data_IF_784919383817
#
_entry.id   IF_784919383817
#
_cell.length_a   1.000
_cell.length_b   1.000
_cell.length_c   1.000
_cell.angle_alpha   90.00
_cell.angle_beta   90.00
_cell.angle_gamma   90.00
#
_symmetry.space_group_name_H-M   'P 1'
#
loop_
_entity.id
_entity.type
_entity.pdbx_description
1 polymer ?
#
# COMPACT_ATOMS: atom_id res chain seq x y z
N UNK A 1 30.90 0.51 30.04
CA UNK A 1 31.16 -0.55 29.83
C UNK A 1 29.55 -1.16 29.40
N UNK A 2 29.12 -0.79 28.11
CA UNK A 2 27.52 -1.57 27.91
C UNK A 2 27.26 -2.61 27.11
N UNK A 3 26.76 -3.37 27.79
CA UNK A 3 25.96 -4.77 26.85
C UNK A 3 25.99 -4.54 25.85
N UNK A 4 25.68 -5.66 24.75
CA UNK A 4 25.42 -5.17 23.50
C UNK A 4 23.80 -5.45 23.53
N UNK A 5 22.98 -4.99 23.45
CA UNK A 5 21.32 -5.42 22.49
C UNK A 5 21.49 -6.24 21.85
N UNK A 6 21.26 -7.61 21.89
CA UNK A 6 20.59 -8.59 20.61
C UNK A 6 19.49 -8.30 20.32
N UNK A 7 19.18 -8.51 18.95
CA UNK A 7 18.44 -8.09 18.01
C UNK A 7 17.33 -9.75 18.23
N UNK A 8 15.64 -9.07 18.53
CA UNK A 8 14.63 -9.87 19.13
C UNK A 8 14.43 -10.53 17.82
N UNK A 9 14.21 -11.64 17.37
CA UNK A 9 13.63 -12.03 15.92
C UNK A 9 12.79 -12.08 16.78
N UNK A 10 11.13 -11.85 15.90
CA UNK A 10 9.86 -12.08 15.65
C UNK A 10 9.76 -13.03 14.80
N UNK A 11 9.28 -14.53 14.93
CA UNK A 11 9.12 -15.69 13.90
C UNK A 11 7.51 -15.33 14.21
N UNK A 12 6.59 -14.68 12.93
CA UNK A 12 5.33 -14.54 12.68
C UNK A 12 4.91 -16.20 12.33
N UNK A 13 4.81 -17.02 12.89
CA UNK A 13 3.99 -18.31 12.57
C UNK A 13 2.67 -17.91 11.85
N UNK A 14 2.54 -17.72 10.43
CA UNK A 14 1.76 -18.25 10.10
C UNK A 14 1.24 -18.91 9.87
N UNK A 15 0.51 -19.87 10.93
CA UNK A 15 -0.09 -21.27 10.39
C UNK A 15 -1.71 -21.72 9.67
N UNK A 16 -0.95 -21.81 8.39
CA UNK A 16 -2.08 -22.19 7.34
C UNK A 16 -2.43 -23.53 7.63
N UNK A 17 -4.15 -23.30 8.41
CA UNK A 17 -5.24 -24.02 8.71
C UNK A 17 -5.56 -24.73 7.21
N UNK A 18 -5.17 -26.03 7.09
CA UNK A 18 -5.63 -26.62 5.93
C UNK A 18 -6.72 -27.38 6.62
N UNK A 19 -8.41 -27.62 6.31
CA UNK A 19 -9.06 -28.51 6.33
C UNK A 19 -8.88 -29.86 5.65
N UNK A 20 -7.83 -30.92 6.93
CA UNK A 20 -8.36 -32.16 5.90
C UNK A 20 -9.71 -32.47 5.53
N UNK A 21 -9.77 -33.08 4.70
CA UNK A 21 -11.39 -33.29 3.97
C UNK A 21 -10.90 -34.96 4.36
N UNK A 22 -11.90 -35.65 5.86
CA UNK A 22 -11.61 -36.78 6.09
C UNK A 22 -12.28 -37.91 4.98
N UNK A 23 -11.89 -38.33 4.22
CA UNK A 23 -12.78 -39.40 2.94
C UNK A 23 -13.47 -40.51 3.91
N UNK A 24 -14.60 -40.63 4.03
CA UNK A 24 -15.10 -41.51 5.13
C UNK A 24 -15.58 -42.43 4.02
N UNK A 25 -14.64 -43.50 3.80
CA UNK A 25 -15.01 -44.26 2.67
C UNK A 25 -16.09 -45.48 3.37
N UNK A 26 -17.06 -44.58 3.55
CA UNK A 26 -18.36 -45.55 3.91
C UNK A 26 -18.65 -46.44 2.82
N UNK A 27 -18.59 -47.57 2.30
CA UNK A 27 -18.54 -48.99 1.44
C UNK A 27 -19.80 -49.50 2.01
N UNK A 28 -20.68 -48.64 1.46
CA UNK A 28 -22.38 -49.16 1.16
C UNK A 28 -22.59 -49.82 0.23
N UNK A 29 -23.24 -51.08 0.28
CA UNK A 29 -23.50 -52.57 -0.57
C UNK A 29 -24.96 -51.86 -1.02
N UNK A 30 -24.96 -50.58 -1.85
CA UNK A 30 -26.27 -50.45 -2.59
C UNK A 30 -26.56 -51.57 -3.25
N UNK A 31 -27.09 -52.59 -3.29
CA UNK A 31 -28.16 -53.18 -3.92
C UNK A 31 -28.82 -52.59 -5.22
N UNK A 32 -28.53 -53.14 -5.91
CA UNK A 32 -29.02 -52.62 -7.28
C UNK A 32 -30.48 -52.85 -7.68
N UNK A 33 -31.20 -51.99 -7.16
CA UNK A 33 -32.82 -51.73 -7.87
C UNK A 33 -32.41 -50.74 -9.04
N UNK A 34 -33.47 -51.59 -10.33
CA UNK A 34 -33.30 -50.89 -11.61
C UNK A 34 -33.43 -49.26 -11.53
N UNK A 35 -32.78 -48.65 -12.08
CA UNK A 35 -33.40 -47.15 -12.13
C UNK A 35 -34.62 -46.85 -12.65
N UNK A 36 -35.69 -46.30 -11.60
CA UNK A 36 -36.92 -45.99 -12.51
C UNK A 36 -36.50 -44.94 -14.08
N UNK A 37 -37.22 -45.72 -14.64
CA UNK A 37 -37.35 -45.17 -16.16
C UNK A 37 -38.05 -44.20 -16.31
N UNK A 38 -37.80 -42.68 -15.44
CA UNK A 38 -38.42 -41.95 -15.68
C UNK A 38 -37.82 -40.62 -14.76
N UNK A 39 -36.07 -40.40 -15.42
CA UNK A 39 -35.89 -39.66 -15.76
C UNK A 39 -35.95 -38.40 -16.53
N UNK A 40 -37.19 -37.25 -15.79
CA UNK A 40 -37.53 -36.53 -16.69
C UNK A 40 -36.19 -35.49 -17.06
N UNK A 41 -35.99 -35.71 -18.22
CA UNK A 41 -35.10 -34.78 -18.54
C UNK A 41 -35.68 -33.41 -18.80
N UNK A 42 -35.94 -32.58 -17.50
CA UNK A 42 -36.12 -31.52 -17.11
C UNK A 42 -35.04 -30.47 -17.83
N UNK A 43 -35.57 -30.28 -18.94
CA UNK A 43 -34.36 -29.32 -19.87
C UNK A 43 -34.87 -27.91 -19.81
N UNK A 44 -33.52 -27.44 -18.90
CA UNK A 44 -33.83 -25.96 -19.09
C UNK A 44 -34.63 -25.13 -19.13
N UNK A 45 -35.64 -24.58 -18.56
CA UNK A 45 -37.23 -23.71 -18.42
C UNK A 45 -36.06 -22.39 -19.70
N UNK A 46 -36.55 -21.83 -20.62
CA UNK A 46 -36.83 -20.54 -21.41
C UNK A 46 -36.20 -19.89 -20.31
N UNK A 47 -37.35 -19.54 -19.39
CA UNK A 47 -37.43 -18.66 -18.12
C UNK A 47 -35.93 -18.66 -17.23
N UNK A 48 -35.93 -19.64 -16.59
CA UNK A 48 -34.56 -19.83 -16.45
C UNK A 48 -33.14 -18.90 -16.86
N UNK A 49 -32.84 -19.22 -18.29
CA UNK A 49 -31.44 -19.16 -18.95
C UNK A 49 -32.27 -16.90 -18.66
N UNK A 50 -33.20 -16.65 -19.12
CA UNK A 50 -33.13 -15.18 -19.05
C UNK A 50 -33.21 -14.93 -17.57
N UNK A 51 -33.48 -15.25 -16.80
CA UNK A 51 -33.15 -14.85 -15.23
C UNK A 51 -31.30 -15.19 -15.19
N UNK A 52 -30.86 -16.34 -15.25
CA UNK A 52 -29.81 -16.55 -15.50
C UNK A 52 -28.80 -15.46 -15.85
N UNK A 53 -29.05 -15.15 -17.12
CA UNK A 53 -28.50 -13.70 -18.00
C UNK A 53 -28.71 -12.60 -17.23
N UNK A 54 -29.68 -12.32 -16.84
CA UNK A 54 -30.53 -10.95 -15.83
C UNK A 54 -29.17 -10.98 -14.75
N UNK A 55 -29.15 -11.91 -14.14
CA UNK A 55 -28.74 -12.04 -12.99
C UNK A 55 -26.84 -11.73 -13.34
N UNK A 56 -26.80 -12.44 -14.19
CA UNK A 56 -25.15 -12.18 -15.16
C UNK A 56 -24.90 -10.93 -14.57
N UNK A 57 -25.75 -9.93 -16.27
CA UNK A 57 -25.50 -8.58 -16.11
C UNK A 57 -25.22 -7.54 -15.38
N UNK A 58 -26.18 -7.92 -14.20
CA UNK A 58 -25.93 -7.25 -12.69
C UNK A 58 -24.70 -7.41 -12.04
N UNK A 59 -24.48 -8.65 -12.46
CA UNK A 59 -23.21 -9.23 -10.90
C UNK A 59 -21.73 -8.07 -11.97
N UNK A 60 -21.90 -8.44 -13.34
CA UNK A 60 -20.98 -8.58 -14.28
C UNK A 60 -20.49 -6.60 -13.96
N UNK A 61 -21.43 -5.85 -14.18
CA UNK A 61 -21.77 -4.98 -13.76
C UNK A 61 -21.28 -4.20 -12.78
N UNK A 62 -21.54 -4.66 -11.69
CA UNK A 62 -20.98 -4.85 -10.16
C UNK A 62 -19.56 -4.76 -10.20
N UNK A 63 -18.97 -5.75 -10.90
CA UNK A 63 -17.66 -5.73 -10.60
C UNK A 63 -16.75 -4.79 -11.40
N UNK A 64 -17.36 -4.37 -12.88
CA UNK A 64 -16.69 -3.47 -13.65
C UNK A 64 -16.84 -2.32 -12.61
N UNK A 65 -17.75 -1.66 -11.82
CA UNK A 65 -17.46 -0.76 -11.10
C UNK A 65 -16.42 -0.95 -9.64
N UNK A 66 -16.18 -1.58 -9.28
CA UNK A 66 -15.38 -2.61 -8.51
C UNK A 66 -13.82 -2.12 -8.66
N UNK A 67 -13.57 -2.23 -10.33
CA UNK A 67 -12.34 -2.18 -10.65
C UNK A 67 -11.85 -0.72 -10.78
N UNK A 68 -12.77 -0.14 -11.49
CA UNK A 68 -12.54 1.26 -11.41
C UNK A 68 -12.28 1.98 -10.31
N UNK A 69 -13.01 1.80 -9.39
CA UNK A 69 -12.63 1.97 -8.01
C UNK A 69 -11.10 1.93 -6.93
N UNK A 70 -10.76 0.41 -7.78
CA UNK A 70 -9.52 -0.13 -7.36
C UNK A 70 -8.41 1.00 -8.22
N UNK A 71 -8.69 0.57 -9.14
CA UNK A 71 -7.69 1.61 -10.21
C UNK A 71 -7.34 3.33 -9.57
N UNK A 72 -8.31 3.84 -9.36
CA UNK A 72 -8.01 4.73 -8.57
C UNK A 72 -7.40 5.16 -7.69
N UNK A 73 -7.99 4.12 -6.61
CA UNK A 73 -7.24 3.91 -5.22
C UNK A 73 -5.66 3.14 -5.06
N UNK A 74 -5.44 2.40 -6.34
CA UNK A 74 -3.84 2.39 -6.68
C UNK A 74 -2.78 3.88 -6.83
N UNK A 75 -3.57 4.39 -7.97
CA UNK A 75 -2.95 5.43 -8.11
C UNK A 75 -2.33 6.55 -7.27
N UNK A 76 -3.55 6.68 -6.25
CA UNK A 76 -3.42 7.60 -4.80
C UNK A 76 -2.10 7.51 -4.30
N UNK A 77 -2.02 6.07 -3.79
CA UNK A 77 -1.29 5.23 -3.10
C UNK A 77 0.23 5.08 -3.61
N UNK A 78 0.71 4.91 -4.74
CA UNK A 78 1.71 5.39 -5.78
C UNK A 78 2.41 6.81 -5.37
N UNK A 79 1.13 7.28 -5.54
CA UNK A 79 1.90 9.26 -5.52
C UNK A 79 2.83 9.23 -3.99
N UNK A 80 1.75 8.67 -3.16
CA UNK A 80 2.10 9.13 -1.50
C UNK A 80 3.23 8.28 -1.53
N UNK A 81 3.41 6.88 -1.55
CA UNK A 81 4.93 6.46 -1.75
C UNK A 81 5.64 7.01 -1.94
N UNK A 82 5.58 7.46 -3.67
CA UNK A 82 6.91 8.36 -4.35
C UNK A 82 7.18 9.47 -3.28
N UNK A 83 6.16 10.19 -2.89
CA UNK A 83 6.31 11.38 -2.18
C UNK A 83 7.09 11.41 -0.58
N UNK A 84 6.99 10.26 0.00
CA UNK A 84 7.66 9.54 1.14
C UNK A 84 8.81 9.16 0.93
N UNK A 85 9.32 8.76 -0.44
CA UNK A 85 10.67 8.43 -0.64
C UNK A 85 11.61 9.58 -0.60
N UNK A 86 10.97 10.47 -1.74
CA UNK A 86 11.38 11.90 -1.96
C UNK A 86 12.23 12.46 -0.99
N UNK A 87 10.94 12.64 0.16
CA UNK A 87 10.99 12.98 1.55
C UNK A 87 11.89 12.39 1.88
N UNK A 88 12.43 10.83 2.17
CA UNK A 88 13.65 10.26 3.02
C UNK A 88 14.66 10.86 1.94
N UNK A 89 14.86 11.01 0.87
CA UNK A 89 16.22 11.35 -0.02
C UNK A 89 16.70 12.47 0.10
N UNK A 90 15.53 13.59 0.81
CA UNK A 90 15.67 14.71 0.79
C UNK A 90 16.39 15.20 2.34
N UNK A 91 15.93 14.08 3.39
CA UNK A 91 15.99 14.39 4.48
C UNK A 91 17.69 13.84 4.90
N UNK A 92 18.10 12.54 3.94
CA UNK A 92 19.09 11.98 3.93
C UNK A 92 20.53 13.07 3.24
N UNK A 93 19.96 13.88 1.93
CA UNK A 93 20.68 14.65 1.36
C UNK A 93 21.40 15.88 2.72
N UNK A 94 20.33 16.25 2.92
CA UNK A 94 20.83 17.78 4.16
C UNK A 94 21.46 16.36 5.27
N UNK A 95 21.33 15.32 5.98
CA UNK A 95 22.07 15.05 7.20
C UNK A 95 23.43 14.61 6.19
N UNK A 96 23.66 14.56 4.55
CA UNK A 96 25.20 14.46 4.74
C UNK A 96 26.08 15.69 4.22
N UNK A 97 25.33 16.42 3.77
CA UNK A 97 25.36 18.16 4.11
C UNK A 97 25.99 18.60 5.69
N UNK A 98 25.13 17.95 6.27
CA UNK A 98 25.12 18.72 7.91
C UNK A 98 26.92 18.30 8.18
N UNK A 99 27.58 17.04 8.11
CA UNK A 99 28.50 16.60 8.64
C UNK A 99 29.74 17.93 7.84
N UNK A 100 29.27 18.73 6.82
CA UNK A 100 30.35 19.29 6.20
C UNK A 100 30.12 20.48 6.01
N UNK A 101 29.29 20.80 6.23
CA UNK A 101 28.81 22.57 6.04
C UNK A 101 28.13 23.45 7.08
N UNK A 102 29.11 24.44 7.20
CA UNK A 102 28.53 25.30 8.13
C UNK A 102 26.94 26.22 7.76
N UNK A 103 26.56 25.87 6.69
CA UNK A 103 25.36 26.09 5.92
C UNK A 103 24.38 24.93 5.51
N UNK A 104 22.81 24.60 5.47
CA UNK A 104 22.58 23.30 4.61
C UNK A 104 21.65 24.64 3.32
N UNK A 105 21.94 23.58 2.29
CA UNK A 105 21.27 23.98 1.76
C UNK A 105 19.45 23.79 1.60
N UNK A 106 18.69 24.64 2.11
CA UNK A 106 16.70 24.63 2.22
C UNK A 106 16.43 24.92 0.76
N UNK A 107 16.88 24.59 -0.17
CA UNK A 107 15.98 25.72 -1.05
C UNK A 107 15.20 24.28 -1.51
N UNK A 108 13.90 24.93 -1.61
CA UNK A 108 12.85 23.90 -2.18
C UNK A 108 12.64 23.46 -3.50
N UNK A 109 12.59 22.33 -3.92
CA UNK A 109 12.43 21.68 -5.53
C UNK A 109 11.79 21.21 -5.94
N UNK A 110 11.62 21.41 -6.92
CA UNK A 110 10.20 20.13 -7.46
C UNK A 110 10.94 19.19 -8.96
N UNK A 111 10.43 18.22 -8.14
CA UNK A 111 10.54 17.03 -8.98
C UNK A 111 9.29 16.36 -10.01
N UNK A 112 9.60 15.70 -10.98
CA UNK A 112 8.59 15.54 -11.97
C UNK A 112 8.75 14.27 -12.43
N UNK A 113 7.37 13.43 -11.27
CA UNK A 113 7.49 11.45 -11.85
C UNK A 113 6.21 11.20 -12.42
N UNK A 114 6.60 10.57 -13.46
CA UNK A 114 5.49 9.71 -14.23
C UNK A 114 4.42 11.13 -14.30
N UNK A 115 4.63 12.31 -15.03
CA UNK A 115 3.56 13.18 -15.18
C UNK A 115 3.22 14.17 -14.35
N UNK A 116 3.34 13.19 -12.86
CA UNK A 116 2.93 14.54 -11.47
C UNK A 116 4.44 15.10 -11.01
N UNK A 117 4.09 16.57 -10.73
CA UNK A 117 5.23 17.68 -10.43
C UNK A 117 4.78 17.45 -8.66
N UNK A 118 5.99 16.76 -7.98
CA UNK A 118 6.19 16.67 -6.56
C UNK A 118 6.88 18.09 -6.34
N UNK A 119 6.60 19.46 -5.49
CA UNK A 119 7.43 19.88 -4.90
C UNK A 119 7.74 19.56 -3.38
N UNK A 120 9.27 19.41 -3.26
CA UNK A 120 9.42 19.61 -1.89
C UNK A 120 10.44 20.65 -1.60
N UNK A 121 10.00 20.86 -0.03
CA UNK A 121 10.03 22.28 0.80
C UNK A 121 10.99 21.50 1.93
N UNK A 122 12.02 21.91 2.62
CA UNK A 122 12.65 21.67 3.62
C UNK A 122 12.60 22.62 4.20
N UNK A 123 12.14 22.78 5.71
CA UNK A 123 11.80 23.79 6.75
C UNK A 123 12.85 23.56 7.84
N UNK A 124 13.57 24.12 8.58
CA UNK A 124 14.27 23.90 9.42
C UNK A 124 14.75 25.14 10.75
N UNK A 125 14.68 24.43 11.91
CA UNK A 125 14.47 25.15 12.84
C UNK A 125 15.78 24.80 13.77
N UNK A 126 16.47 26.24 14.58
CA UNK A 126 16.70 27.05 13.96
C UNK A 126 17.09 27.25 12.38
N UNK A 127 16.77 28.07 11.51
CA UNK A 127 17.16 28.32 10.08
C UNK A 127 18.17 27.96 9.66
N UNK A 128 18.23 27.34 8.25
CA UNK A 128 19.12 26.91 7.66
C UNK A 128 20.12 27.72 7.46
N UNK A 129 20.43 28.96 7.39
CA UNK A 129 21.65 30.11 7.56
C UNK A 129 21.93 30.27 8.87
N UNK A 130 21.26 29.69 10.05
CA UNK A 130 22.06 29.51 11.23
C UNK A 130 22.88 28.99 11.65
N UNK A 131 24.62 29.60 11.88
CA UNK A 131 25.29 28.75 12.63
C UNK A 131 24.90 27.48 13.82
N UNK A 132 25.12 26.35 13.52
CA UNK A 132 24.75 25.75 14.92
C UNK A 132 25.91 25.09 15.42
N UNK A 133 25.79 25.45 16.17
CA UNK A 133 26.78 24.73 17.66
C UNK A 133 26.76 23.48 17.78
N UNK A 134 28.15 22.72 17.92
CA UNK A 134 28.30 21.55 17.78
C UNK A 134 27.68 20.67 18.94
N UNK A 135 27.08 19.33 18.61
CA UNK A 135 26.25 18.75 19.74
C UNK A 135 24.54 19.56 19.69
N UNK A 136 24.81 20.55 18.88
CA UNK A 136 23.11 21.34 19.03
C UNK A 136 22.23 20.50 18.25
N UNK A 137 20.86 20.52 18.39
CA UNK A 137 20.07 19.67 17.96
C UNK A 137 19.24 20.73 16.81
N UNK A 138 19.25 20.44 15.44
CA UNK A 138 18.17 21.13 14.71
C UNK A 138 17.06 20.18 14.06
N UNK A 139 16.30 20.76 14.12
CA UNK A 139 14.55 20.26 13.93
C UNK A 139 14.20 20.68 12.26
N UNK A 140 14.13 19.52 11.71
CA UNK A 140 13.89 19.62 10.18
C UNK A 140 12.12 18.88 9.79
N UNK A 141 11.86 19.73 9.40
CA UNK A 141 10.78 19.44 8.38
C UNK A 141 10.86 19.11 7.22
N UNK A 142 10.66 18.41 6.40
CA UNK A 142 10.79 18.12 4.81
C UNK A 142 9.09 17.77 4.52
N UNK A 143 8.41 19.16 3.87
CA UNK A 143 6.88 18.67 2.99
C UNK A 143 7.02 18.89 1.81
N UNK A 144 6.23 17.69 1.16
CA UNK A 144 6.45 17.15 0.18
C UNK A 144 4.83 17.41 -0.40
N UNK A 145 4.86 18.41 -1.34
CA UNK A 145 3.64 18.44 -1.84
C UNK A 145 3.10 18.60 -3.32
N UNK A 146 2.09 17.95 -3.92
CA UNK A 146 2.06 17.75 -5.07
C UNK A 146 0.21 17.84 -5.12
N UNK A 147 -0.08 18.24 -7.01
CA UNK A 147 -1.13 18.65 -7.13
C UNK A 147 -1.67 17.07 -8.27
N UNK A 148 -2.69 16.14 -7.69
CA UNK A 148 -3.35 15.35 -8.08
C UNK A 148 -5.05 15.24 -7.98
N UNK A 149 -5.80 15.78 -8.56
CA UNK A 149 -7.44 16.04 -8.75
C UNK A 149 -7.53 17.18 -7.24
N UNK A 150 -6.66 16.91 -6.31
CA UNK A 150 -6.84 17.43 -4.94
C UNK A 150 -4.97 18.10 -5.04
N UNK A 151 -4.67 19.31 -3.74
CA UNK A 151 -3.95 19.45 -3.06
C UNK A 151 -3.46 18.41 -1.76
N UNK A 152 -2.20 17.69 -2.26
CA UNK A 152 -2.06 16.70 -0.99
C UNK A 152 -0.46 16.75 -0.93
N UNK A 153 -0.14 16.70 0.37
CA UNK A 153 1.15 16.95 0.97
C UNK A 153 1.34 15.50 2.07
N UNK A 154 2.68 15.61 2.25
CA UNK A 154 3.41 14.66 3.12
C UNK A 154 4.42 15.42 4.02
N UNK A 155 4.68 14.90 5.41
CA UNK A 155 5.22 15.66 6.03
C UNK A 155 6.32 14.56 6.86
N UNK A 156 7.59 15.06 6.98
CA UNK A 156 8.79 13.93 7.42
C UNK A 156 9.32 14.91 8.49
N UNK A 157 9.24 14.59 9.67
CA UNK A 157 9.99 15.53 10.60
C UNK A 157 11.15 14.52 11.07
N UNK A 158 12.55 15.23 11.55
CA UNK A 158 13.44 14.67 11.87
C UNK A 158 14.37 15.63 12.41
N UNK A 159 15.14 15.06 13.43
CA UNK A 159 15.98 15.92 14.03
C UNK A 159 17.53 15.36 13.49
N UNK A 160 18.50 16.68 13.46
CA UNK A 160 19.90 16.83 12.52
C UNK A 160 20.87 16.71 13.99
N UNK A 161 21.71 16.53 14.24
CA UNK A 161 22.61 16.91 15.11
C UNK A 161 23.89 17.35 14.37
N UNK A 162 24.16 18.85 14.79
CA UNK A 162 25.19 19.56 14.25
C UNK A 162 26.59 19.01 14.82
#
# INVERSE_FOLDING_TARGET
>A
MNPPMTPRSSAGHVGAFFPILREDKQASTRQSDPPPANADDDGFSLAEVVVSLALFTVVSFAVMLAMVTLVKLTGVTQHRVAASNLARQEVEKLRGQNSTASQLDATASTVTLKGTSFTITPIMTPAATATCAPGAARNVTVKVSWNDSSSRTVRYDTVLSC
#
